data_IF_031203103320
#
_entry.id   IF_031203103320
#
_cell.length_a   1.000
_cell.length_b   1.000
_cell.length_c   1.000
_cell.angle_alpha   90.00
_cell.angle_beta   90.00
_cell.angle_gamma   90.00
#
_symmetry.space_group_name_H-M   'P 1'
#
loop_
_entity.id
_entity.type
_entity.pdbx_description
1 polymer ?
#
# COMPACT_ATOMS: atom_id res chain seq x y z
N UNK A 1 3.99 33.22 -17.52
CA UNK A 1 2.97 32.52 -17.98
C UNK A 1 1.33 32.99 -18.26
N UNK A 2 0.63 32.43 -19.13
CA UNK A 2 -0.69 33.00 -18.98
C UNK A 2 -1.58 32.25 -18.54
N UNK A 3 -2.25 33.35 -17.42
CA UNK A 3 -3.16 32.37 -16.46
C UNK A 3 -4.97 32.39 -17.45
N UNK A 4 -5.50 31.46 -16.95
CA UNK A 4 -6.50 30.86 -17.80
C UNK A 4 -7.72 30.49 -16.81
N UNK A 5 -8.92 30.16 -17.11
CA UNK A 5 -9.58 30.01 -16.30
C UNK A 5 -10.46 28.52 -16.63
N UNK A 6 -11.04 27.23 -15.86
CA UNK A 6 -11.07 25.89 -16.50
C UNK A 6 -12.81 26.31 -17.41
N UNK A 7 -13.32 27.45 -17.44
CA UNK A 7 -14.60 27.74 -18.11
C UNK A 7 -13.74 27.89 -19.65
N UNK A 8 -13.10 29.39 -19.59
CA UNK A 8 -12.31 29.27 -20.86
C UNK A 8 -11.50 28.06 -21.35
N UNK A 9 -11.01 27.30 -20.85
CA UNK A 9 -10.04 26.22 -21.61
C UNK A 9 -11.07 25.05 -21.85
N UNK A 10 -12.49 25.16 -21.52
CA UNK A 10 -13.39 24.35 -21.93
C UNK A 10 -14.08 24.96 -22.59
N UNK A 11 -14.65 26.36 -22.78
CA UNK A 11 -15.39 26.76 -23.99
C UNK A 11 -14.26 26.83 -25.24
N UNK A 12 -12.75 26.81 -25.14
CA UNK A 12 -12.33 26.87 -26.32
C UNK A 12 -12.01 25.28 -26.80
N UNK A 13 -12.47 24.52 -26.21
CA UNK A 13 -12.61 22.68 -26.38
C UNK A 13 -10.99 22.13 -26.23
N UNK A 14 -9.72 22.89 -25.52
CA UNK A 14 -9.07 22.48 -24.81
C UNK A 14 -8.92 21.15 -23.67
N UNK A 15 -9.98 21.57 -22.67
CA UNK A 15 -10.37 20.49 -21.63
C UNK A 15 -11.84 20.21 -21.65
N UNK A 16 -11.51 19.02 -20.67
CA UNK A 16 -12.94 18.52 -20.18
C UNK A 16 -13.18 18.54 -18.72
N UNK A 17 -14.06 19.01 -18.08
CA UNK A 17 -14.40 18.95 -16.71
C UNK A 17 -15.79 17.95 -16.68
N UNK A 18 -15.56 16.70 -15.74
CA UNK A 18 -17.38 16.17 -15.64
C UNK A 18 -17.24 15.56 -13.88
N UNK A 19 -18.35 15.04 -13.73
CA UNK A 19 -18.75 14.99 -12.43
C UNK A 19 -19.08 12.88 -12.73
N UNK A 20 -19.23 12.41 -11.91
CA UNK A 20 -19.24 10.61 -11.75
C UNK A 20 -20.59 10.00 -12.19
N UNK A 21 -21.06 9.13 -12.21
CA UNK A 21 -22.32 8.52 -12.84
C UNK A 21 -23.07 8.45 -11.41
N UNK A 22 -23.83 8.28 -11.26
CA UNK A 22 -25.26 7.79 -9.77
C UNK A 22 -25.37 7.03 -10.36
N UNK A 23 -24.87 5.41 -10.09
CA UNK A 23 -25.74 3.97 -9.90
C UNK A 23 -26.69 3.86 -9.15
N UNK A 24 -27.29 3.04 -9.22
CA UNK A 24 -28.60 2.39 -7.95
C UNK A 24 -27.86 1.43 -7.66
N UNK A 25 -28.19 0.26 -6.86
CA UNK A 25 -27.69 -0.11 -5.77
C UNK A 25 -28.23 -1.51 -6.76
N UNK A 26 -28.93 -1.86 -7.36
CA UNK A 26 -29.40 -2.92 -8.90
C UNK A 26 -28.52 -3.08 -9.59
N UNK A 27 -27.79 -1.73 -9.83
CA UNK A 27 -26.82 -1.78 -11.14
C UNK A 27 -25.50 -2.55 -10.72
N UNK A 28 -25.37 -2.90 -9.00
CA UNK A 28 -24.05 -3.27 -8.71
C UNK A 28 -23.54 -4.62 -8.19
N UNK A 29 -22.66 -4.82 -8.13
CA UNK A 29 -22.88 -6.23 -7.70
C UNK A 29 -22.68 -7.37 -8.48
N UNK A 30 -22.36 -7.49 -9.86
CA UNK A 30 -21.64 -8.17 -10.72
C UNK A 30 -20.25 -8.31 -11.02
N UNK A 31 -19.80 -8.21 -12.21
CA UNK A 31 -18.34 -8.79 -12.68
C UNK A 31 -18.23 -7.81 -14.18
N UNK A 32 -19.16 -7.18 -14.17
CA UNK A 32 -18.79 -5.42 -15.46
C UNK A 32 -17.52 -4.50 -14.90
N UNK A 33 -18.05 -3.55 -15.17
CA UNK A 33 -16.78 -2.43 -15.09
C UNK A 33 -16.91 -1.75 -13.57
N UNK A 34 -15.59 -1.91 -13.06
CA UNK A 34 -15.04 -1.01 -11.58
C UNK A 34 -16.04 0.11 -11.82
N UNK A 35 -16.61 0.46 -10.59
CA UNK A 35 -17.35 1.39 -9.87
C UNK A 35 -16.35 2.08 -9.37
N UNK A 36 -15.50 3.66 -9.66
CA UNK A 36 -14.52 3.93 -9.16
C UNK A 36 -15.28 5.11 -8.15
N UNK A 37 -14.98 4.49 -6.26
CA UNK A 37 -15.48 5.41 -5.71
C UNK A 37 -14.53 6.39 -4.64
N UNK A 38 -14.72 7.47 -4.70
CA UNK A 38 -13.10 8.43 -3.67
C UNK A 38 -13.01 7.19 -2.95
N UNK A 39 -13.70 6.18 -2.16
CA UNK A 39 -12.92 5.53 -1.11
C UNK A 39 -11.48 5.04 -1.29
N UNK A 40 -11.38 4.56 -2.68
CA UNK A 40 -9.96 4.21 -3.50
C UNK A 40 -9.18 4.86 -3.97
N UNK A 41 -9.89 6.26 -4.20
CA UNK A 41 -9.01 7.20 -3.75
C UNK A 41 -7.62 7.58 -2.77
N UNK A 42 -6.76 7.18 -2.48
CA UNK A 42 -5.96 7.70 -1.67
C UNK A 42 -4.45 8.26 -1.57
N UNK A 43 -3.67 8.93 -0.91
CA UNK A 43 -2.65 10.05 -1.31
C UNK A 43 -1.95 9.35 -2.13
N UNK A 44 -1.91 7.76 -2.00
CA UNK A 44 -0.75 7.18 -2.52
C UNK A 44 -1.38 6.71 -4.07
N UNK A 45 -2.69 7.48 -4.74
CA UNK A 45 -3.09 6.91 -6.00
C UNK A 45 -3.80 6.16 -5.23
N UNK A 46 -4.43 5.11 -6.67
CA UNK A 46 -5.66 4.42 -6.55
C UNK A 46 -5.78 2.80 -5.85
N UNK A 47 -6.62 2.77 -5.27
CA UNK A 47 -6.02 1.16 -4.54
C UNK A 47 -7.72 0.50 -4.52
N UNK A 48 -7.55 -0.36 -5.87
CA UNK A 48 -8.52 -1.21 -6.10
C UNK A 48 -8.47 -2.85 -5.70
N UNK A 49 -8.59 -3.05 -4.05
CA UNK A 49 -8.81 -4.16 -3.33
C UNK A 49 -10.35 -4.00 -3.26
N UNK A 50 -11.04 -5.65 -3.45
CA UNK A 50 -12.62 -6.24 -3.98
C UNK A 50 -13.45 -4.82 -4.47
N UNK A 51 -13.04 -4.32 -5.67
CA UNK A 51 -13.44 -2.76 -5.93
C UNK A 51 -15.12 -3.15 -6.26
N UNK A 52 -16.31 -2.24 -6.22
CA UNK A 52 -17.26 -2.25 -6.77
C UNK A 52 -17.42 -2.74 -8.33
N UNK A 53 -18.26 -3.63 -8.49
CA UNK A 53 -18.81 -3.79 -10.13
C UNK A 53 -20.23 -3.34 -10.26
N UNK A 54 -20.00 -3.08 -11.55
CA UNK A 54 -21.49 -2.91 -12.43
C UNK A 54 -21.79 -4.41 -12.38
N UNK A 55 -23.36 -4.68 -12.87
CA UNK A 55 -23.52 -6.23 -13.43
C UNK A 55 -23.13 -6.22 -14.79
N UNK A 56 -23.04 -5.26 -15.46
CA UNK A 56 -22.73 -5.26 -16.81
C UNK A 56 -21.40 -4.54 -17.81
N UNK A 57 -20.90 -5.07 -18.44
CA UNK A 57 -19.57 -4.40 -19.18
C UNK A 57 -20.12 -3.11 -20.47
N UNK A 58 -21.09 -2.40 -20.43
CA UNK A 58 -21.82 -1.82 -21.03
C UNK A 58 -21.18 -0.37 -21.38
N UNK A 59 -19.93 0.07 -21.83
CA UNK A 59 -19.22 1.46 -21.58
C UNK A 59 -19.86 2.38 -22.52
N UNK A 60 -21.11 2.29 -23.19
CA UNK A 60 -21.79 3.26 -23.92
C UNK A 60 -22.87 3.90 -23.26
N UNK A 61 -23.48 3.10 -21.84
CA UNK A 61 -24.17 3.85 -20.96
C UNK A 61 -23.80 4.44 -20.45
N UNK A 62 -22.22 4.73 -19.92
CA UNK A 62 -21.89 5.59 -19.11
C UNK A 62 -21.11 6.75 -19.68
N UNK A 63 -21.01 6.93 -21.03
CA UNK A 63 -20.55 7.67 -21.95
C UNK A 63 -19.09 8.43 -21.10
N UNK A 64 -19.17 9.91 -21.17
CA UNK A 64 -17.91 10.46 -20.72
C UNK A 64 -17.60 10.28 -19.57
N UNK A 65 -18.17 9.58 -18.68
CA UNK A 65 -18.36 8.97 -16.97
C UNK A 65 -17.26 8.25 -17.00
N UNK A 66 -16.51 7.68 -18.06
CA UNK A 66 -15.44 6.64 -17.57
C UNK A 66 -14.30 7.05 -17.87
N UNK A 67 -13.12 6.45 -16.92
CA UNK A 67 -12.13 7.15 -16.98
C UNK A 67 -10.71 6.61 -17.97
N UNK A 68 -10.59 7.59 -18.61
CA UNK A 68 -9.74 7.39 -19.55
C UNK A 68 -7.73 8.35 -19.28
N UNK A 69 -7.10 7.16 -19.51
CA UNK A 69 -5.59 7.15 -19.42
C UNK A 69 -5.66 8.64 -19.34
N UNK A 70 -4.74 9.32 -18.15
CA UNK A 70 -4.50 10.86 -18.24
C UNK A 70 -5.16 11.65 -17.56
N UNK A 71 -6.42 10.79 -17.08
CA UNK A 71 -7.42 12.15 -16.72
C UNK A 71 -6.69 12.12 -15.35
N UNK A 72 -7.18 13.18 -14.75
CA UNK A 72 -6.68 14.05 -13.22
C UNK A 72 -8.00 13.64 -12.83
N UNK A 73 -7.71 13.48 -11.76
CA UNK A 73 -9.46 12.67 -10.83
C UNK A 73 -9.21 13.38 -9.39
N UNK A 74 -10.31 14.59 -9.17
CA UNK A 74 -10.57 14.53 -7.88
C UNK A 74 -11.58 14.56 -7.11
N UNK A 75 -11.45 14.03 -5.87
CA UNK A 75 -12.51 13.80 -4.87
C UNK A 75 -13.39 15.32 -4.07
N UNK A 76 -14.55 15.29 -4.69
CA UNK A 76 -15.38 16.36 -4.64
C UNK A 76 -16.38 17.03 -3.02
N UNK A 77 -16.67 15.99 -2.38
CA UNK A 77 -16.88 15.65 -1.56
C UNK A 77 -16.76 14.92 0.05
N UNK A 78 -16.66 15.53 1.31
CA UNK A 78 -16.84 14.69 2.52
C UNK A 78 -15.45 14.83 2.64
N UNK A 79 -14.57 14.63 4.34
CA UNK A 79 -13.36 14.41 4.46
C UNK A 79 -12.44 13.88 3.54
N UNK A 80 -12.35 13.84 2.36
CA UNK A 80 -11.32 13.52 1.26
C UNK A 80 -11.32 14.63 -0.12
N UNK A 81 -12.27 15.85 0.13
CA UNK A 81 -12.24 16.58 -0.79
C UNK A 81 -10.79 16.98 -0.98
N UNK A 82 -10.75 17.35 -2.04
CA UNK A 82 -9.56 17.66 -2.85
C UNK A 82 -7.84 16.81 -3.25
N UNK A 83 -8.14 15.30 -2.66
CA UNK A 83 -7.61 14.53 -3.17
C UNK A 83 -7.35 14.31 -4.24
N UNK A 84 -5.86 14.06 -4.53
CA UNK A 84 -6.07 13.89 -6.70
C UNK A 84 -5.89 12.94 -6.73
N UNK A 85 -5.63 12.17 -7.93
CA UNK A 85 -5.33 10.75 -8.62
C UNK A 85 -5.26 11.04 -10.34
N UNK A 86 -4.35 10.54 -10.70
CA UNK A 86 -4.38 10.20 -11.71
C UNK A 86 -4.55 9.08 -12.63
N UNK A 87 -4.81 8.92 -13.55
CA UNK A 87 -5.73 7.87 -14.28
C UNK A 87 -4.71 7.19 -15.10
N UNK A 88 -3.87 6.04 -14.86
CA UNK A 88 -3.23 4.68 -15.72
C UNK A 88 -3.76 3.79 -15.70
N UNK A 89 -3.48 2.63 -16.62
CA UNK A 89 -3.80 1.79 -17.13
C UNK A 89 -4.38 0.59 -16.08
N UNK A 90 -4.23 0.99 -15.04
CA UNK A 90 -4.71 -0.27 -13.87
C UNK A 90 -6.69 0.59 -13.41
N UNK A 91 -6.66 1.33 -13.89
CA UNK A 91 -8.26 2.26 -13.62
C UNK A 91 -8.52 2.40 -14.72
N UNK A 92 -8.22 2.38 -16.04
CA UNK A 92 -8.62 2.74 -17.28
C UNK A 92 -10.16 2.17 -17.31
N UNK A 93 -11.20 2.49 -18.46
CA UNK A 93 -12.47 1.97 -18.24
C UNK A 93 -13.21 1.86 -16.98
N UNK A 94 -12.79 2.55 -16.06
CA UNK A 94 -13.45 2.39 -14.51
C UNK A 94 -14.91 3.67 -14.60
N UNK A 95 -15.57 3.37 -14.40
CA UNK A 95 -17.01 4.53 -14.30
C UNK A 95 -16.46 5.32 -13.03
N UNK A 96 -16.75 6.53 -12.86
CA UNK A 96 -16.71 7.31 -11.54
C UNK A 96 -18.09 7.62 -11.26
N UNK A 97 -17.90 7.52 -9.72
CA UNK A 97 -18.73 7.72 -8.78
C UNK A 97 -19.01 9.22 -9.23
N UNK A 98 -20.38 9.62 -8.39
CA UNK A 98 -20.49 11.15 -7.86
C UNK A 98 -20.29 11.99 -7.39
N UNK A 99 -18.94 11.34 -6.41
CA UNK A 99 -17.93 11.92 -5.38
C UNK A 99 -16.73 12.28 -5.90
N UNK A 100 -16.82 11.73 -7.18
CA UNK A 100 -15.52 11.86 -7.89
C UNK A 100 -15.39 12.72 -9.47
N UNK A 101 -15.20 14.16 -9.48
CA UNK A 101 -15.15 15.08 -10.81
C UNK A 101 -13.24 14.64 -11.40
N UNK A 102 -13.45 14.53 -12.66
CA UNK A 102 -12.32 14.49 -14.30
C UNK A 102 -11.89 15.60 -14.42
N UNK A 103 -10.58 15.97 -14.57
CA UNK A 103 -10.02 16.62 -15.42
C UNK A 103 -10.07 15.90 -16.74
N UNK A 104 -9.65 16.50 -17.76
CA UNK A 104 -9.39 15.77 -19.14
C UNK A 104 -8.81 16.72 -20.32
N UNK A 105 -7.69 16.94 -20.29
CA UNK A 105 -6.94 17.07 -21.58
C UNK A 105 -7.49 16.51 -22.80
N UNK A 106 -7.89 17.50 -23.93
CA UNK A 106 -8.28 17.62 -25.21
C UNK A 106 -7.99 17.76 -25.70
N UNK A 107 -6.53 18.93 -25.61
CA UNK A 107 -5.61 18.96 -27.08
C UNK A 107 -4.20 18.85 -26.01
N UNK A 108 -3.38 17.83 -25.86
CA UNK A 108 -1.74 17.58 -25.71
C UNK A 108 -0.84 18.38 -26.17
N UNK A 109 -1.38 19.39 -27.26
CA UNK A 109 -0.43 20.31 -27.72
C UNK A 109 -0.49 21.76 -26.68
N UNK A 110 -1.61 21.58 -25.96
CA UNK A 110 -1.79 23.41 -24.98
C UNK A 110 -1.81 22.43 -23.67
N UNK A 111 -2.37 21.80 -23.25
CA UNK A 111 -2.15 20.96 -21.94
C UNK A 111 -1.55 19.75 -21.52
N UNK A 112 -0.77 19.63 -21.28
CA UNK A 112 -0.26 17.90 -20.93
C UNK A 112 -0.57 17.14 -20.04
N UNK A 113 -1.53 15.80 -19.84
CA UNK A 113 -2.11 15.63 -19.05
C UNK A 113 -1.19 15.64 -18.08
N UNK A 114 -0.22 15.10 -17.81
CA UNK A 114 0.58 15.05 -16.34
C UNK A 114 0.74 15.88 -15.85
N UNK A 115 0.83 17.25 -16.45
CA UNK A 115 1.09 18.41 -15.84
C UNK A 115 0.00 18.87 -15.17
N UNK A 116 -1.21 18.87 -15.46
CA UNK A 116 -2.50 18.84 -15.34
C UNK A 116 -2.75 18.27 -13.68
N UNK A 117 -2.23 17.32 -13.65
CA UNK A 117 -2.24 16.37 -12.71
C UNK A 117 -1.17 16.67 -11.36
N UNK A 118 0.08 17.28 -11.76
CA UNK A 118 1.17 17.90 -10.85
C UNK A 118 0.44 19.17 -10.72
N UNK A 119 0.01 20.26 -11.32
CA UNK A 119 -0.83 21.50 -10.84
C UNK A 119 -1.91 21.26 -9.99
N UNK A 120 -2.31 20.42 -9.78
CA UNK A 120 -3.78 20.08 -8.87
C UNK A 120 -3.08 19.23 -7.55
N UNK A 121 -1.88 19.40 -7.45
CA UNK A 121 -0.64 19.18 -6.14
C UNK A 121 -0.18 20.80 -5.47
N UNK A 122 -0.07 21.79 -7.03
CA UNK A 122 0.33 22.68 -6.67
C UNK A 122 0.07 23.64 -5.53
N UNK A 123 0.95 24.58 -4.68
CA UNK A 123 -0.01 25.78 -4.21
C UNK A 123 -0.96 26.35 -4.92
N UNK A 124 -0.68 26.80 -5.99
CA UNK A 124 -2.01 27.83 -7.21
C UNK A 124 -3.09 27.03 -6.93
N UNK A 125 -3.26 25.59 -7.03
CA UNK A 125 -4.59 25.12 -6.94
C UNK A 125 -4.57 24.96 -5.28
N UNK A 126 -3.87 24.34 -4.67
CA UNK A 126 -4.91 24.27 -2.98
C UNK A 126 -4.61 25.53 -2.67
N UNK A 127 -4.83 26.38 -2.83
CA UNK A 127 -5.00 28.28 -2.37
C UNK A 127 -6.11 28.11 -2.68
N UNK A 128 -6.69 27.68 -4.12
CA UNK A 128 -7.68 28.12 -4.80
C UNK A 128 -9.23 27.15 -3.93
N UNK A 129 -8.46 26.00 -3.63
CA UNK A 129 -9.05 24.74 -3.37
C UNK A 129 -10.05 25.38 -1.89
N UNK A 130 -9.05 26.14 -1.30
CA UNK A 130 -9.45 25.93 0.12
C UNK A 130 -10.24 27.47 0.71
N UNK A 131 -10.07 27.98 -0.58
CA UNK A 131 -11.35 29.25 -0.63
C UNK A 131 -12.70 28.82 -1.07
N UNK A 132 -12.82 27.68 -2.11
CA UNK A 132 -13.59 27.28 -2.46
C UNK A 132 -14.99 26.56 -2.13
N UNK A 133 -13.87 25.17 -1.28
CA UNK A 133 -14.44 23.79 -0.61
C UNK A 133 -14.67 24.03 0.73
N UNK A 134 -13.53 24.90 1.29
CA UNK A 134 -13.52 24.88 2.97
C UNK A 134 -14.46 26.18 3.43
N UNK A 135 -15.15 26.78 3.05
CA UNK A 135 -15.39 28.24 3.57
C UNK A 135 -16.42 28.69 4.18
N UNK A 136 -16.87 27.22 4.54
CA UNK A 136 -18.25 27.42 5.40
C UNK A 136 -17.94 26.03 6.20
N UNK A 137 -18.97 26.14 7.50
CA UNK A 137 -19.05 25.18 8.54
C UNK A 137 -19.97 23.98 8.04
N UNK A 138 -19.77 24.44 6.79
CA UNK A 138 -20.67 22.83 6.28
C UNK A 138 -19.50 21.55 5.88
N UNK A 139 -19.94 20.41 5.23
CA UNK A 139 -18.69 19.36 4.94
C UNK A 139 -18.38 19.77 4.05
N UNK A 140 -16.85 19.86 3.35
CA UNK A 140 -16.18 20.35 2.48
C UNK A 140 -16.97 19.67 0.76
N UNK A 141 -16.97 20.61 -0.02
CA UNK A 141 -17.34 20.88 -1.22
C UNK A 141 -17.24 21.30 -2.35
N UNK A 142 -16.77 20.64 -3.50
CA UNK A 142 -16.44 20.99 -4.52
C UNK A 142 -16.91 20.87 -6.03
N UNK A 143 -17.82 22.37 -5.79
CA UNK A 143 -18.45 21.84 -7.24
C UNK A 143 -18.32 21.95 -8.35
N UNK A 144 -19.05 21.45 -9.24
CA UNK A 144 -18.69 21.60 -10.95
C UNK A 144 -18.64 23.15 -10.89
N UNK A 145 -19.34 24.01 -10.83
CA UNK A 145 -19.21 25.55 -10.74
C UNK A 145 -18.42 25.72 -10.37
N UNK A 146 -17.45 25.54 -9.17
CA UNK A 146 -16.20 26.05 -8.61
C UNK A 146 -15.83 25.81 -9.51
N UNK A 147 -15.48 24.67 -9.71
CA UNK A 147 -14.36 23.76 -10.51
C UNK A 147 -14.49 24.79 -12.29
N UNK A 148 -15.13 25.55 -12.57
CA UNK A 148 -15.34 26.55 -13.49
C UNK A 148 -14.45 27.72 -13.53
N UNK A 149 -14.48 27.78 -12.10
CA UNK A 149 -13.62 29.59 -11.59
C UNK A 149 -12.19 29.25 -11.71
N UNK A 150 -11.91 27.61 -11.16
CA UNK A 150 -10.49 27.36 -11.22
C UNK A 150 -9.62 28.42 -12.08
N UNK A 151 -8.25 28.87 -11.92
CA UNK A 151 -7.64 29.48 -12.38
C UNK A 151 -6.11 28.81 -12.61
N UNK A 152 -5.57 28.54 -13.79
CA UNK A 152 -4.41 27.90 -14.06
C UNK A 152 -3.25 28.37 -14.74
N UNK A 153 -2.28 28.34 -14.42
CA UNK A 153 -0.98 29.35 -15.26
C UNK A 153 -0.12 28.29 -16.01
N UNK A 154 -0.81 28.54 -17.24
CA UNK A 154 -0.12 27.63 -18.31
C UNK A 154 0.95 27.77 -18.77
N UNK A 155 2.06 27.10 -18.67
CA UNK A 155 3.45 27.62 -19.69
C UNK A 155 3.61 26.89 -20.69
N UNK A 156 4.71 27.00 -21.33
CA UNK A 156 5.02 26.64 -22.58
C UNK A 156 4.70 25.04 -22.69
N UNK A 157 3.97 24.41 -23.65
CA UNK A 157 3.88 22.93 -23.77
C UNK A 157 4.98 22.42 -23.16
N UNK A 158 6.21 22.66 -24.06
CA UNK A 158 7.83 22.02 -23.80
C UNK A 158 8.10 22.09 -22.29
N UNK A 159 7.61 22.92 -21.39
CA UNK A 159 7.84 23.15 -20.15
C UNK A 159 7.15 22.53 -19.16
N UNK A 160 5.60 22.45 -19.90
CA UNK A 160 4.91 20.97 -19.04
C UNK A 160 5.40 19.85 -19.42
N UNK A 161 5.51 19.58 -20.66
CA UNK A 161 6.20 18.15 -20.54
C UNK A 161 7.42 17.62 -19.94
N UNK A 162 8.46 18.76 -19.74
CA UNK A 162 9.38 18.87 -18.81
C UNK A 162 9.04 18.55 -17.98
N UNK A 163 8.31 19.18 -16.89
CA UNK A 163 8.15 19.31 -15.47
C UNK A 163 6.85 17.58 -15.25
N UNK A 164 6.23 17.51 -16.11
CA UNK A 164 5.82 16.03 -16.35
C UNK A 164 6.58 14.52 -16.33
N UNK A 165 7.74 15.16 -17.31
CA UNK A 165 8.71 13.90 -17.35
C UNK A 165 9.32 13.69 -16.20
N UNK A 166 10.07 14.81 -15.86
CA UNK A 166 10.68 14.61 -14.44
C UNK A 166 10.19 14.32 -13.10
N UNK A 167 9.07 14.60 -13.13
CA UNK A 167 8.26 13.92 -11.13
C UNK A 167 7.42 13.16 -12.08
N UNK A 168 7.45 12.87 -13.03
CA UNK A 168 7.01 11.49 -13.44
C UNK A 168 7.54 10.14 -14.00
N UNK A 169 8.91 10.43 -13.74
CA UNK A 169 10.08 9.25 -13.92
C UNK A 169 10.20 8.76 -11.91
N UNK A 170 9.77 9.81 -11.44
CA UNK A 170 9.85 9.42 -9.63
C UNK A 170 8.81 8.66 -9.47
N UNK A 171 7.29 9.24 -9.81
CA UNK A 171 6.26 8.41 -9.56
C UNK A 171 6.15 7.04 -10.09
N UNK A 172 7.02 7.24 -11.67
CA UNK A 172 6.64 5.56 -12.12
C UNK A 172 7.82 4.70 -11.47
N UNK A 173 8.66 5.33 -10.48
CA UNK A 173 9.59 4.33 -10.01
C UNK A 173 9.15 4.05 -8.72
N UNK A 174 8.58 5.07 -7.77
CA UNK A 174 7.96 4.54 -6.63
C UNK A 174 6.43 3.15 -7.06
N UNK A 175 5.80 3.20 -8.16
CA UNK A 175 4.75 2.47 -8.20
C UNK A 175 5.40 0.85 -8.97
N UNK A 176 6.56 1.26 -9.20
CA UNK A 176 7.50 -0.17 -9.91
C UNK A 176 8.15 -1.05 -8.54
N UNK A 177 8.74 -0.03 -7.77
CA UNK A 177 9.08 -0.07 -6.08
C UNK A 177 7.51 -0.72 -5.59
N UNK A 178 6.29 -0.50 -5.45
CA UNK A 178 5.42 -1.17 -4.96
C UNK A 178 4.72 -2.45 -5.32
N UNK A 179 4.82 -2.36 -6.71
CA UNK A 179 4.48 -3.92 -7.84
C UNK A 179 5.42 -4.49 -7.14
N UNK A 180 7.07 -4.46 -7.16
CA UNK A 180 7.78 -5.61 -7.31
C UNK A 180 7.73 -6.19 -5.48
N UNK A 181 7.47 -5.02 -4.80
CA UNK A 181 7.19 -5.76 -3.10
C UNK A 181 5.72 -6.23 -2.81
N UNK A 182 4.99 -5.95 -3.42
CA UNK A 182 3.79 -6.74 -3.56
C UNK A 182 3.83 -7.87 -4.17
N UNK A 183 4.62 -8.21 -5.42
CA UNK A 183 4.76 -9.32 -6.03
C UNK A 183 5.86 -10.51 -5.14
N UNK A 184 6.82 -9.80 -4.35
CA UNK A 184 8.07 -10.32 -3.92
C UNK A 184 7.08 -10.88 -2.64
N UNK A 185 6.49 -10.06 -2.15
CA UNK A 185 5.54 -10.53 -0.71
C UNK A 185 4.43 -11.60 -1.26
N UNK A 186 3.83 -11.51 -2.23
CA UNK A 186 2.99 -12.68 -2.69
C UNK A 186 3.48 -13.70 -2.68
N UNK A 187 5.05 -13.93 -2.99
CA UNK A 187 6.09 -14.61 -3.52
C UNK A 187 6.49 -15.57 -2.32
N UNK A 188 6.43 -15.02 -1.06
CA UNK A 188 7.22 -15.02 0.11
C UNK A 188 6.11 -16.05 0.84
N UNK A 189 4.91 -15.50 0.76
CA UNK A 189 3.81 -15.80 1.32
C UNK A 189 3.39 -17.31 0.74
N UNK A 190 3.24 -17.30 -0.90
CA UNK A 190 2.86 -18.49 -1.34
C UNK A 190 3.45 -19.46 -0.90
N UNK A 191 5.29 -19.34 -1.28
CA UNK A 191 6.51 -20.16 -0.64
C UNK A 191 5.98 -21.03 0.77
N UNK A 192 5.66 -19.93 1.76
CA UNK A 192 5.22 -20.27 2.88
C UNK A 192 3.98 -21.08 2.86
N UNK A 193 3.28 -20.82 2.38
CA UNK A 193 1.66 -21.47 2.59
C UNK A 193 2.06 -23.11 2.01
N UNK A 194 2.68 -23.12 0.76
CA UNK A 194 3.12 -24.70 0.42
C UNK A 194 4.11 -25.17 0.71
N UNK A 195 4.84 -24.35 1.61
CA UNK A 195 6.06 -25.95 2.31
C UNK A 195 5.42 -26.31 3.93
N UNK A 196 4.62 -25.34 4.75
CA UNK A 196 4.29 -25.17 5.86
C UNK A 196 3.21 -25.35 6.35
N UNK A 197 2.05 -24.95 5.38
CA UNK A 197 0.66 -25.52 5.75
C UNK A 197 -0.13 -26.46 4.71
N UNK A 198 0.31 -26.16 3.12
CA UNK A 198 -0.03 -27.30 2.19
C UNK A 198 0.44 -28.64 2.01
N UNK A 199 1.78 -28.25 2.24
CA UNK A 199 2.90 -29.58 2.15
C UNK A 199 2.97 -29.84 0.82
N UNK A 200 2.97 -29.30 -0.07
CA UNK A 200 2.90 -29.04 -1.76
C UNK A 200 3.94 -30.39 -2.23
N UNK A 201 5.26 -29.84 -1.68
CA UNK A 201 6.21 -30.48 -1.78
C UNK A 201 6.39 -32.04 -1.57
N UNK A 202 5.94 -32.67 -0.20
CA UNK A 202 5.79 -33.71 0.38
C UNK A 202 4.60 -34.67 -0.75
N UNK A 203 3.15 -33.53 -0.48
CA UNK A 203 2.24 -34.67 -1.42
C UNK A 203 2.66 -34.77 -2.91
N UNK A 204 4.03 -33.92 -3.62
CA UNK A 204 4.27 -34.15 -4.77
C UNK A 204 5.29 -35.29 -4.68
N UNK A 205 6.45 -35.40 -3.99
CA UNK A 205 6.93 -36.08 -3.57
C UNK A 205 6.61 -38.03 -3.37
N UNK A 206 5.09 -38.14 -2.79
CA UNK A 206 4.33 -39.25 -2.51
C UNK A 206 4.17 -39.39 -3.71
N UNK A 207 3.64 -39.11 -4.86
CA UNK A 207 2.68 -39.43 -5.80
C UNK A 207 4.15 -39.36 -6.89
N UNK A 208 5.59 -39.63 -6.37
CA UNK A 208 6.65 -40.08 -7.57
C UNK A 208 6.82 -38.60 -8.39
N UNK A 209 5.94 -37.37 -8.12
CA UNK A 209 6.48 -36.38 -8.86
C UNK A 209 7.38 -35.01 -8.85
N UNK A 210 7.69 -34.63 -9.21
CA UNK A 210 8.60 -33.59 -8.95
C UNK A 210 7.85 -32.38 -8.52
N UNK A 211 8.23 -31.80 -7.50
CA UNK A 211 8.11 -30.23 -6.74
C UNK A 211 7.91 -29.21 -7.66
N UNK A 212 7.18 -28.54 -8.18
CA UNK A 212 7.37 -27.59 -9.41
C UNK A 212 7.80 -26.32 -8.87
N UNK A 213 8.90 -25.83 -9.42
CA UNK A 213 9.85 -24.66 -9.25
C UNK A 213 10.62 -24.63 -8.25
N UNK A 214 11.05 -26.05 -7.96
CA UNK A 214 12.57 -26.45 -7.14
C UNK A 214 13.04 -27.31 -7.72
N UNK A 215 14.61 -27.02 -7.17
CA UNK A 215 16.10 -27.78 -7.57
C UNK A 215 15.64 -28.89 -6.85
N UNK A 216 16.85 -29.70 -7.15
CA UNK A 216 16.71 -30.80 -6.87
C UNK A 216 17.56 -30.97 -5.52
N UNK A 217 18.21 -29.84 -4.90
CA UNK A 217 18.66 -29.92 -3.70
C UNK A 217 17.72 -29.71 -2.67
N UNK A 218 17.03 -28.72 -3.09
CA UNK A 218 15.93 -28.38 -1.90
C UNK A 218 14.78 -29.60 -1.72
N UNK A 219 14.60 -29.91 -2.83
CA UNK A 219 13.67 -31.30 -3.05
C UNK A 219 13.98 -32.36 -2.30
N UNK A 220 15.09 -32.80 -2.49
CA UNK A 220 15.39 -33.88 -1.51
C UNK A 220 15.67 -33.56 0.06
N UNK A 221 15.47 -31.98 0.68
CA UNK A 221 15.11 -31.74 1.99
C UNK A 221 13.54 -32.40 2.70
N UNK A 222 12.71 -32.16 1.24
CA UNK A 222 11.83 -32.80 2.04
C UNK A 222 11.41 -34.25 1.95
N UNK A 223 10.89 -34.87 3.36
CA UNK A 223 10.30 -36.39 3.03
C UNK A 223 9.23 -37.01 1.96
N UNK A 224 8.90 -38.05 1.18
CA UNK A 224 8.37 -38.57 0.63
C UNK A 224 6.62 -38.88 0.89
N UNK A 225 6.44 -39.02 1.79
CA UNK A 225 5.45 -39.74 2.84
C UNK A 225 5.01 -38.75 4.35
N UNK A 226 3.95 -39.11 4.57
CA UNK A 226 3.27 -38.48 6.18
C UNK A 226 3.15 -39.53 7.09
N UNK A 227 3.35 -38.94 8.24
CA UNK A 227 3.20 -40.10 9.57
C UNK A 227 1.84 -40.31 9.96
N UNK A 228 1.79 -41.35 10.76
CA UNK A 228 0.27 -41.31 11.28
C UNK A 228 -0.54 -40.12 11.71
N UNK A 229 -0.25 -39.44 12.14
CA UNK A 229 -0.54 -37.93 12.76
C UNK A 229 -0.90 -37.08 11.51
N UNK A 230 -0.55 -37.37 10.03
CA UNK A 230 -0.77 -36.66 9.01
C UNK A 230 0.42 -35.31 9.02
N UNK A 231 1.55 -35.04 9.48
CA UNK A 231 2.53 -34.65 8.95
C UNK A 231 3.28 -35.02 8.43
N UNK A 232 4.00 -34.22 7.79
CA UNK A 232 5.50 -34.72 6.57
C UNK A 232 6.52 -35.46 8.04
N UNK A 233 7.01 -36.67 7.16
CA UNK A 233 7.13 -37.58 8.27
C UNK A 233 8.88 -37.24 8.43
N UNK A 234 9.19 -37.19 9.58
CA UNK A 234 9.80 -36.48 10.56
C UNK A 234 10.12 -35.03 11.16
N UNK A 235 9.07 -34.71 10.37
CA UNK A 235 8.39 -33.44 11.19
C UNK A 235 7.71 -33.29 12.48
N UNK A 236 7.16 -32.47 13.46
CA UNK A 236 7.11 -32.76 14.69
C UNK A 236 5.43 -31.86 14.81
N UNK A 237 4.74 -32.28 15.58
CA UNK A 237 3.69 -31.41 16.37
C UNK A 237 4.38 -30.34 17.13
N UNK A 238 4.00 -28.64 16.68
CA UNK A 238 4.60 -27.79 18.08
C UNK A 238 3.79 -26.54 17.79
N UNK A 239 4.01 -25.43 18.48
CA UNK A 239 3.29 -24.37 18.45
C UNK A 239 4.02 -23.33 17.65
N UNK A 240 3.17 -22.17 17.25
CA UNK A 240 4.01 -21.00 16.82
C UNK A 240 5.47 -20.30 17.75
N UNK A 241 5.23 -20.82 19.24
CA UNK A 241 6.56 -20.52 20.48
C UNK A 241 7.78 -21.27 19.87
N UNK A 242 7.64 -22.36 19.27
CA UNK A 242 8.51 -23.12 18.94
C UNK A 242 9.21 -22.39 18.13
N UNK A 243 9.10 -21.61 17.02
CA UNK A 243 9.90 -20.63 16.07
C UNK A 243 9.79 -19.14 16.53
N UNK A 244 8.95 -18.81 17.12
CA UNK A 244 8.58 -17.70 17.13
C UNK A 244 8.63 -16.99 19.16
N UNK A 245 9.23 -15.98 18.99
CA UNK A 245 8.90 -15.26 20.56
C UNK A 245 8.15 -13.86 20.39
N UNK A 246 7.13 -14.30 21.12
CA UNK A 246 6.15 -13.44 21.44
C UNK A 246 5.95 -12.25 22.81
N UNK A 247 6.32 -10.76 21.97
CA UNK A 247 6.70 -9.76 23.17
C UNK A 247 7.75 -10.28 23.52
N UNK A 248 9.00 -10.29 22.75
CA UNK A 248 10.47 -10.21 23.66
C UNK A 248 10.35 -9.10 24.52
N UNK A 249 11.00 -9.26 25.58
CA UNK A 249 11.42 -8.07 26.62
C UNK A 249 12.58 -7.04 26.26
N UNK A 250 12.46 -5.48 26.05
CA UNK A 250 13.42 -4.91 25.54
C UNK A 250 13.52 -4.06 26.60
N UNK A 251 14.49 -2.88 26.73
CA UNK A 251 14.52 -2.30 27.94
C UNK A 251 15.11 -0.58 27.13
N UNK A 252 14.09 0.50 27.16
CA UNK A 252 13.91 1.46 26.84
C UNK A 252 13.45 2.36 27.91
N UNK A 253 14.72 3.38 28.69
CA UNK A 253 13.94 3.94 29.69
C UNK A 253 12.93 5.17 29.82
N UNK A 254 12.11 5.03 30.55
CA UNK A 254 11.23 6.53 30.26
C UNK A 254 12.05 7.79 30.06
N UNK A 255 11.22 8.80 28.73
CA UNK A 255 12.09 9.80 28.57
C UNK A 255 12.82 9.57 27.83
N UNK A 256 13.37 8.41 27.10
CA UNK A 256 14.48 8.39 25.91
C UNK A 256 13.86 8.63 25.09
N UNK A 257 14.06 9.53 24.04
CA UNK A 257 13.74 9.98 22.77
C UNK A 257 13.93 8.65 21.98
N UNK A 258 13.09 8.13 21.19
CA UNK A 258 12.90 6.76 20.39
C UNK A 258 12.73 6.67 19.54
N UNK A 259 12.19 5.87 18.21
CA UNK A 259 11.26 6.04 16.93
C UNK A 259 10.23 5.00 17.57
N UNK A 260 8.98 5.70 17.72
CA UNK A 260 7.82 5.56 17.29
C UNK A 260 7.10 5.29 16.38
N UNK A 261 6.43 3.82 16.33
CA UNK A 261 5.31 3.67 15.10
C UNK A 261 4.06 3.54 15.79
N UNK A 262 2.95 4.83 15.54
CA UNK A 262 1.42 4.25 15.95
C UNK A 262 0.47 3.35 15.41
N UNK A 263 -0.96 3.09 15.94
CA UNK A 263 -1.12 1.82 15.30
C UNK A 263 -2.04 2.74 13.72
N UNK A 264 -1.96 3.29 13.20
CA UNK A 264 -2.18 3.93 12.00
C UNK A 264 -1.37 3.79 11.26
N UNK A 265 -0.03 3.37 11.42
CA UNK A 265 1.21 3.54 10.03
C UNK A 265 1.18 1.93 10.06
N UNK A 266 0.63 0.81 10.78
CA UNK A 266 0.69 -0.68 10.24
C UNK A 266 -0.20 -0.32 9.21
N UNK A 267 0.25 -0.85 8.03
CA UNK A 267 -1.14 -0.96 6.50
C UNK A 267 -1.66 -2.42 6.87
N UNK A 268 -2.78 -2.72 6.14
CA UNK A 268 -3.65 -3.68 5.87
C UNK A 268 -3.52 -4.38 4.63
N UNK A 269 -2.44 -3.97 4.13
CA UNK A 269 -1.84 -4.47 2.94
C UNK A 269 -0.37 -4.39 2.89
N UNK A 270 0.36 -5.52 2.54
CA UNK A 270 1.93 -4.47 2.37
C UNK A 270 2.52 -4.68 3.60
N UNK A 271 3.93 -5.19 3.60
CA UNK A 271 5.02 -5.16 4.92
C UNK A 271 5.50 -3.63 5.49
N UNK A 272 5.66 -2.76 4.33
CA UNK A 272 5.93 -1.67 5.27
C UNK A 272 5.37 -0.87 5.77
N UNK A 273 5.75 -0.64 7.28
CA UNK A 273 4.99 0.46 8.12
C UNK A 273 5.10 2.08 7.00
N UNK A 274 4.09 3.03 7.65
CA UNK A 274 5.07 4.03 7.32
C UNK A 274 6.06 4.73 8.21
N UNK A 275 6.57 5.58 7.96
CA UNK A 275 8.13 6.40 8.60
C UNK A 275 7.74 6.20 10.17
N UNK A 276 8.67 5.83 10.93
CA UNK A 276 8.75 5.96 12.65
C UNK A 276 9.20 8.00 12.27
N UNK A 277 8.29 7.94 13.51
CA UNK A 277 9.54 9.56 14.12
C UNK A 277 9.98 9.42 15.52
N UNK A 278 10.79 10.25 15.92
CA UNK A 278 11.30 10.43 17.28
C UNK A 278 10.12 10.55 18.40
N UNK A 279 9.96 9.85 19.23
CA UNK A 279 9.14 10.25 20.47
C UNK A 279 10.06 9.91 21.98
N UNK A 280 9.63 10.84 22.93
CA UNK A 280 9.97 10.70 24.46
C UNK A 280 8.74 9.19 24.81
N UNK A 281 9.76 8.13 25.15
CA UNK A 281 9.33 6.80 25.36
C UNK A 281 8.44 6.92 27.00
N UNK A 282 7.27 6.84 26.83
CA UNK A 282 6.63 6.74 27.88
C UNK A 282 5.84 5.52 28.62
N UNK A 283 5.06 5.02 27.78
CA UNK A 283 4.78 3.19 27.60
C UNK A 283 4.24 2.70 26.56
N UNK A 284 4.40 1.55 26.08
CA UNK A 284 4.17 1.26 25.07
C UNK A 284 4.65 -0.22 24.69
N UNK A 285 4.38 -0.69 23.66
CA UNK A 285 5.15 -2.10 23.41
C UNK A 285 6.31 -1.62 22.44
N UNK A 286 7.68 -2.40 22.83
CA UNK A 286 8.84 -2.15 22.27
C UNK A 286 9.16 -3.09 21.66
N UNK A 287 9.98 -2.90 20.16
CA UNK A 287 10.66 -3.76 19.37
C UNK A 287 11.91 -3.73 18.76
N UNK A 288 12.20 -4.25 18.24
CA UNK A 288 13.78 -4.22 17.03
C UNK A 288 13.42 -4.28 15.44
N UNK A 289 14.09 -3.43 15.12
CA UNK A 289 14.34 -3.92 13.45
C UNK A 289 13.97 -5.53 13.40
N UNK A 290 13.43 -5.85 12.16
CA UNK A 290 12.88 -7.02 11.82
C UNK A 290 12.01 -8.08 12.47
N UNK A 291 11.62 -7.16 13.71
CA UNK A 291 10.25 -7.64 14.01
C UNK A 291 9.27 -7.79 13.18
N UNK A 292 8.48 -8.57 13.15
CA UNK A 292 6.93 -8.43 13.16
C UNK A 292 5.52 -7.84 14.34
N UNK A 293 5.14 -6.58 13.74
CA UNK A 293 3.77 -6.18 14.67
C UNK A 293 2.83 -6.65 13.99
N UNK A 294 1.70 -7.46 14.99
CA UNK A 294 0.53 -7.60 14.33
C UNK A 294 -0.72 -6.76 15.50
N UNK A 295 -1.48 -6.31 15.07
CA UNK A 295 -2.04 -5.63 15.91
C UNK A 295 -3.23 -5.96 16.15
N UNK A 296 -3.46 -6.09 17.79
CA UNK A 296 -4.07 -7.07 18.39
C UNK A 296 -5.53 -6.43 18.76
N UNK A 297 -6.14 -5.15 18.66
CA UNK A 297 -7.25 -4.93 18.68
C UNK A 297 -7.97 -4.62 17.72
N UNK A 298 -9.74 -5.23 18.27
CA UNK A 298 -10.36 -4.72 16.72
C UNK A 298 -10.77 -3.11 16.76
N UNK A 299 -10.76 -2.95 15.52
CA UNK A 299 -11.12 -3.66 14.00
C UNK A 299 -9.24 -4.13 13.50
N UNK A 300 -8.53 -3.69 14.21
CA UNK A 300 -7.21 -3.43 13.84
C UNK A 300 -6.85 -4.95 13.47
N UNK A 301 -6.68 -5.87 13.95
CA UNK A 301 -6.81 -7.36 13.55
C UNK A 301 -7.37 -7.96 12.57
N UNK A 302 -8.59 -7.19 12.91
CA UNK A 302 -9.54 -8.05 11.74
C UNK A 302 -9.27 -7.45 10.31
N UNK A 303 -9.13 -6.56 10.35
CA UNK A 303 -8.41 -5.64 9.02
C UNK A 303 -7.14 -6.02 9.17
N UNK A 304 -6.18 -6.90 9.28
CA UNK A 304 -4.97 -7.15 9.18
C UNK A 304 -3.66 -6.51 9.37
N UNK A 305 -4.11 -5.73 10.42
CA UNK A 305 -2.68 -4.46 10.40
C UNK A 305 -1.49 -5.09 10.71
N UNK A 306 -0.39 -5.22 10.13
CA UNK A 306 0.62 -6.13 10.45
C UNK A 306 1.72 -4.94 9.76
N UNK A 307 3.07 -5.07 10.11
CA UNK A 307 4.27 -4.64 9.62
C UNK A 307 5.24 -5.34 10.36
N UNK A 308 6.06 -5.27 8.62
CA UNK A 308 7.80 -5.79 10.17
C UNK A 308 8.55 -4.62 9.84
N UNK A 309 9.19 -4.62 10.99
CA UNK A 309 9.76 -2.86 11.44
C UNK A 309 11.13 -2.97 10.63
N UNK A 310 11.39 -2.00 9.43
CA UNK A 310 12.34 -1.94 8.37
C UNK A 310 12.70 -0.66 8.88
N UNK A 311 12.94 0.66 9.95
CA UNK A 311 13.27 1.56 9.82
C UNK A 311 13.27 1.80 11.18
N UNK A 312 14.36 1.94 11.58
CA UNK A 312 13.97 2.84 13.47
C UNK A 312 15.02 4.21 13.44
N UNK A 313 15.77 4.34 12.24
CA UNK A 313 16.60 6.00 12.06
C UNK A 313 17.60 5.94 12.81
N UNK A 314 18.34 4.27 12.81
CA UNK A 314 19.68 4.06 13.40
C UNK A 314 19.45 3.59 15.25
N UNK A 315 18.58 3.44 15.45
CA UNK A 315 18.18 2.96 17.01
C UNK A 315 17.92 1.54 16.91
N UNK A 316 18.50 1.13 18.33
CA UNK A 316 18.48 -0.71 18.08
C UNK A 316 17.08 -1.21 18.60
N UNK A 317 16.35 0.22 19.58
CA UNK A 317 15.19 0.00 19.76
C UNK A 317 13.97 1.02 19.19
N UNK A 318 12.98 0.46 18.89
CA UNK A 318 11.78 1.38 18.81
C UNK A 318 10.49 0.72 19.70
N UNK A 319 9.44 1.55 19.68
CA UNK A 319 7.93 1.48 20.38
C UNK A 319 6.79 1.63 19.54
N UNK A 320 5.92 1.84 20.13
CA UNK A 320 4.45 1.69 19.27
C UNK A 320 3.37 1.55 20.33
N UNK A 321 2.40 1.62 19.90
CA UNK A 321 1.25 1.18 20.51
C UNK A 321 1.01 -0.34 21.93
N UNK A 322 0.53 -0.02 22.70
CA UNK A 322 0.53 -0.78 23.55
C UNK A 322 -0.36 -2.20 23.19
N UNK A 323 -0.88 -1.81 21.87
CA UNK A 323 -2.32 -2.57 21.30
C UNK A 323 -1.67 -3.66 19.90
N UNK A 324 0.07 -3.75 20.13
CA UNK A 324 0.87 -4.49 19.29
C UNK A 324 1.37 -5.75 20.13
N UNK A 325 1.00 -6.62 19.33
CA UNK A 325 1.91 -7.97 19.28
C UNK A 325 3.14 -8.32 18.54
N UNK A 326 4.28 -8.09 19.70
CA UNK A 326 6.20 -8.71 18.54
C UNK A 326 5.88 -9.64 17.91
N UNK A 327 6.32 -10.02 17.09
CA UNK A 327 6.64 -11.36 16.91
C UNK A 327 7.96 -11.29 16.40
N UNK A 328 8.96 -12.27 16.72
CA UNK A 328 10.31 -12.42 16.57
C UNK A 328 10.93 -13.58 16.23
N UNK A 329 11.53 -13.83 15.01
CA UNK A 329 11.93 -15.08 14.63
C UNK A 329 12.87 -15.59 15.38
N UNK A 330 12.93 -17.02 16.32
CA UNK A 330 13.85 -17.61 16.71
C UNK A 330 14.77 -17.56 16.04
N UNK A 331 16.51 -17.86 16.83
CA UNK A 331 17.49 -18.37 15.95
C UNK A 331 17.47 -19.47 14.62
N UNK A 332 18.02 -19.41 13.82
CA UNK A 332 17.86 -20.58 12.60
C UNK A 332 16.67 -20.36 12.18
N UNK A 333 15.40 -19.67 12.31
CA UNK A 333 14.04 -19.08 11.73
C UNK A 333 14.31 -17.80 10.93
N UNK A 334 13.40 -18.25 9.32
CA UNK A 334 13.84 -16.95 8.37
C UNK A 334 13.18 -15.75 9.37
N UNK A 335 13.28 -14.17 9.33
CA UNK A 335 12.43 -13.24 9.90
C UNK A 335 11.41 -12.80 8.60
N UNK A 336 11.48 -13.52 7.63
CA UNK A 336 10.21 -13.82 7.39
C UNK A 336 8.60 -14.30 7.38
N UNK A 337 8.98 -15.23 8.15
CA UNK A 337 8.25 -16.48 8.92
C UNK A 337 7.21 -15.79 9.96
N UNK A 338 7.66 -15.00 10.78
CA UNK A 338 6.47 -14.66 11.51
C UNK A 338 5.72 -13.73 10.78
N UNK A 339 5.79 -12.51 9.53
CA UNK A 339 5.55 -11.84 8.97
C UNK A 339 4.26 -12.57 7.81
N UNK A 340 4.95 -14.11 7.24
CA UNK A 340 4.38 -14.92 6.41
C UNK A 340 2.70 -15.22 7.04
N UNK A 341 3.08 -15.79 8.64
CA UNK A 341 2.38 -15.96 9.19
C UNK A 341 1.33 -15.03 9.73
N UNK A 342 1.49 -14.07 9.83
CA UNK A 342 0.71 -12.63 10.56
C UNK A 342 -0.22 -12.30 9.70
N UNK A 343 0.13 -12.46 7.65
CA UNK A 343 -0.65 -12.44 7.04
C UNK A 343 -1.65 -13.37 6.46
N UNK A 344 -1.75 -14.75 6.78
CA UNK A 344 -2.04 -16.03 6.38
C UNK A 344 -3.61 -15.60 7.18
N UNK A 345 -4.67 -16.10 5.81
CA UNK A 345 -6.24 -15.95 6.61
C UNK A 345 -6.53 -17.15 7.78
N UNK A 346 -5.70 -17.95 7.43
CA UNK A 346 -6.57 -19.02 8.70
C UNK A 346 -5.96 -18.91 10.24
N UNK A 347 -4.34 -18.29 9.81
CA UNK A 347 -3.82 -17.81 11.36
C UNK A 347 -4.78 -16.55 11.82
N UNK A 348 -5.23 -15.92 10.90
CA UNK A 348 -5.94 -14.40 10.90
C UNK A 348 -7.30 -14.86 12.01
N UNK A 349 -7.81 -15.79 11.14
CA UNK A 349 -9.01 -16.31 11.91
C UNK A 349 -8.58 -16.96 13.53
N UNK A 350 -7.55 -17.83 13.32
CA UNK A 350 -7.71 -18.21 15.00
C UNK A 350 -7.11 -17.43 15.64
N UNK A 351 -6.50 -16.41 15.38
CA UNK A 351 -5.72 -15.26 16.27
C UNK A 351 -7.27 -14.64 16.42
N UNK A 352 -8.40 -14.31 16.02
CA UNK A 352 -9.92 -13.47 16.24
C UNK A 352 -10.23 -14.37 17.09
N UNK A 353 -10.18 -15.47 16.84
CA UNK A 353 -10.89 -16.28 18.56
C UNK A 353 -10.49 -16.61 19.56
N UNK A 354 -9.46 -16.28 19.71
CA UNK A 354 -8.50 -15.88 21.05
C UNK A 354 -9.22 -14.50 21.62
N UNK A 355 -9.97 -13.34 21.00
CA UNK A 355 -10.20 -12.33 21.22
C UNK A 355 -10.99 -12.44 22.42
N UNK A 356 -10.50 -11.31 23.67
CA UNK A 356 -11.48 -11.39 24.74
C UNK A 356 -12.03 -9.77 24.29
N UNK A 357 -13.21 -9.73 26.13
CA UNK A 357 -13.31 -7.69 26.39
C UNK A 357 -14.33 -7.64 25.48
N UNK A 358 -14.77 -6.64 25.89
CA UNK A 358 -16.72 -6.39 25.14
C UNK A 358 -16.60 -5.67 24.07
N UNK A 359 -17.64 -6.21 23.65
CA UNK A 359 -18.03 -5.31 22.04
C UNK A 359 -17.12 -4.57 21.55
N UNK A 360 -16.23 -4.39 20.34
CA UNK A 360 -15.68 -3.37 20.18
C UNK A 360 -14.95 -2.74 20.44
N UNK A 361 -14.19 -3.44 21.75
CA UNK A 361 -12.45 -3.50 22.68
C UNK A 361 -12.18 -4.98 22.45
N UNK A 362 -12.48 -5.80 21.74
CA UNK A 362 -11.59 -7.50 22.11
C UNK A 362 -10.17 -6.92 21.39
N UNK A 363 -9.61 -7.96 22.21
CA UNK A 363 -7.71 -8.18 22.18
C UNK A 363 -7.78 -9.46 22.09
N UNK A 364 -6.77 -9.52 21.10
CA UNK A 364 -6.34 -11.28 20.71
C UNK A 364 -5.07 -11.11 22.04
N UNK A 365 -4.82 -12.32 22.75
CA UNK A 365 -4.31 -12.91 23.62
C UNK A 365 -2.87 -13.79 22.79
N UNK A 366 -1.49 -12.76 23.25
CA UNK A 366 -0.22 -12.89 22.74
C UNK A 366 0.14 -14.54 23.01
N UNK A 367 -0.68 -15.34 24.16
CA UNK A 367 -0.18 -16.00 24.74
C UNK A 367 -0.81 -17.25 23.98
N UNK A 368 -1.91 -16.93 23.98
CA UNK A 368 -2.51 -18.02 23.37
C UNK A 368 -2.48 -18.23 21.76
N UNK A 369 -1.97 -16.70 20.89
CA UNK A 369 -1.62 -17.09 19.51
C UNK A 369 -0.04 -17.66 19.61
N UNK A 370 0.74 -17.67 20.62
CA UNK A 370 1.43 -18.53 20.99
C UNK A 370 1.73 -19.60 20.81
N UNK A 371 0.56 -20.40 21.30
CA UNK A 371 -0.18 -21.90 21.94
C UNK A 371 -0.69 -22.32 20.34
N UNK A 372 -0.92 -21.35 19.18
CA UNK A 372 -1.53 -22.05 17.67
C UNK A 372 -0.78 -23.46 17.25
N UNK A 373 -1.38 -24.19 16.76
CA UNK A 373 -0.68 -25.19 16.57
C UNK A 373 0.25 -25.40 15.02
N UNK A 374 1.28 -25.56 14.92
CA UNK A 374 1.80 -25.45 14.00
C UNK A 374 2.97 -26.73 13.38
N UNK A 375 3.29 -27.28 12.26
CA UNK A 375 3.85 -28.15 11.54
C UNK A 375 5.66 -27.41 11.72
N UNK A 376 6.42 -28.25 12.63
CA UNK A 376 7.84 -27.87 13.20
C UNK A 376 8.51 -29.04 12.06
N UNK A 377 9.14 -28.06 10.95
CA UNK A 377 9.83 -28.87 9.87
C UNK A 377 11.38 -29.07 10.54
N UNK A 378 12.11 -29.94 9.79
CA UNK A 378 13.24 -30.04 10.27
C UNK A 378 14.12 -28.65 9.48
N UNK A 379 15.34 -28.61 10.49
CA UNK A 379 16.47 -27.18 10.05
C UNK A 379 16.67 -26.99 9.24
N UNK A 380 17.02 -27.95 8.17
CA UNK A 380 17.44 -27.66 6.70
C UNK A 380 16.35 -27.49 5.86
N UNK A 381 14.98 -27.42 6.25
CA UNK A 381 13.98 -26.96 5.58
C UNK A 381 13.67 -25.30 5.80
N UNK A 382 14.18 -24.87 6.92
CA UNK A 382 13.52 -23.57 7.12
C UNK A 382 14.93 -22.72 6.84
N UNK A 383 16.28 -23.66 6.56
CA UNK A 383 17.32 -22.77 6.04
C UNK A 383 16.95 -22.44 4.35
N UNK A 384 16.61 -23.32 3.74
CA UNK A 384 15.74 -22.97 2.55
C UNK A 384 15.49 -22.34 2.27
N UNK A 385 14.08 -22.64 3.37
CA UNK A 385 13.08 -21.29 3.30
C UNK A 385 13.92 -19.98 3.41
N UNK A 386 14.58 -19.71 4.39
CA UNK A 386 15.61 -18.59 4.25
C UNK A 386 16.01 -17.93 3.30
N UNK A 387 16.94 -18.61 3.00
CA UNK A 387 17.69 -18.64 1.49
C UNK A 387 17.01 -18.34 0.43
N UNK A 388 15.88 -18.59 0.16
CA UNK A 388 15.16 -18.00 -0.72
C UNK A 388 14.00 -17.12 -0.40
N UNK A 389 13.32 -16.12 0.50
CA UNK A 389 12.74 -15.54 1.03
C UNK A 389 13.28 -14.55 1.71
N UNK A 390 14.80 -14.38 2.22
CA UNK A 390 15.47 -13.56 2.54
C UNK A 390 15.92 -12.09 2.10
N UNK A 391 16.17 -12.69 0.90
CA UNK A 391 16.70 -11.56 -0.32
C UNK A 391 15.28 -11.26 -0.98
N UNK A 392 13.78 -11.46 -1.10
CA UNK A 392 12.90 -10.96 -1.40
C UNK A 392 12.48 -10.24 -0.37
N UNK A 393 12.63 -10.26 1.36
CA UNK A 393 12.19 -9.25 2.20
C UNK A 393 13.13 -8.52 2.14
N UNK A 394 14.63 -8.52 1.86
CA UNK A 394 15.33 -7.50 1.83
C UNK A 394 14.94 -6.59 0.89
N UNK A 395 14.83 -6.89 -0.49
CA UNK A 395 14.38 -6.14 -1.79
C UNK A 395 13.22 -5.44 -1.53
N UNK A 396 12.12 -5.66 -0.97
CA UNK A 396 11.30 -5.40 -0.64
C UNK A 396 10.86 -3.93 0.41
N UNK A 397 11.85 -4.45 1.77
CA UNK A 397 12.79 -2.88 2.37
C UNK A 397 13.31 -2.01 1.49
N UNK A 398 14.50 -2.51 0.85
CA UNK A 398 14.76 -1.52 -0.20
C UNK A 398 14.13 -1.33 -1.10
N UNK A 399 13.43 -1.47 -1.58
CA UNK A 399 12.04 -0.85 -2.56
C UNK A 399 11.29 0.16 -1.80
N UNK A 400 10.49 -0.57 -0.61
CA UNK A 400 10.01 0.72 0.38
C UNK A 400 11.27 1.87 0.82
N UNK A 401 12.31 2.01 1.52
CA UNK A 401 13.00 2.94 1.55
C UNK A 401 13.22 3.87 0.15
N UNK A 402 13.45 3.25 -0.87
CA UNK A 402 13.83 4.14 -2.36
C UNK A 402 12.28 4.86 -2.77
N UNK A 403 11.36 4.11 -2.07
CA UNK A 403 10.19 4.83 -2.65
C UNK A 403 9.94 5.84 -1.79
N UNK A 404 10.06 5.97 -0.42
CA UNK A 404 10.43 6.66 0.39
C UNK A 404 11.32 8.46 0.31
N UNK A 405 12.26 7.95 0.06
CA UNK A 405 13.05 9.08 -0.84
C UNK A 405 13.18 9.44 -1.91
N UNK A 406 12.36 8.93 -3.07
CA UNK A 406 11.48 9.49 -4.39
C UNK A 406 10.14 10.31 -4.14
N UNK A 407 9.46 10.01 -3.00
CA UNK A 407 8.75 10.61 -3.02
C UNK A 407 8.96 11.86 -2.08
N UNK A 408 10.18 12.33 -1.36
CA UNK A 408 10.50 13.08 -0.77
C UNK A 408 10.90 14.22 -1.74
N UNK A 409 11.78 13.88 -2.64
CA UNK A 409 12.74 14.33 -3.67
C UNK A 409 11.53 15.11 -4.51
N UNK A 410 10.27 14.18 -4.79
CA UNK A 410 9.14 14.78 -6.11
C UNK A 410 8.41 15.33 -5.18
N UNK A 411 8.26 15.75 -3.45
CA UNK A 411 7.82 16.65 -3.14
C UNK A 411 8.27 18.16 -2.77
N UNK A 412 9.47 17.81 -2.91
CA UNK A 412 10.24 18.94 -2.71
C UNK A 412 10.44 19.85 -4.05
N UNK A 413 10.62 18.89 -5.30
CA UNK A 413 10.85 19.56 -6.33
C UNK A 413 9.52 19.96 -7.07
N UNK A 414 8.05 19.64 -6.42
CA UNK A 414 6.89 19.89 -6.85
C UNK A 414 6.72 21.23 -6.77
N UNK A 415 7.16 22.02 -5.82
CA UNK A 415 6.35 23.38 -5.54
C UNK A 415 7.90 24.53 -6.07
N UNK A 416 8.95 24.04 -6.46
CA UNK A 416 9.88 24.70 -7.13
C UNK A 416 10.02 25.04 -8.58
N UNK A 417 9.50 23.74 -9.50
CA UNK A 417 9.32 23.38 -10.46
C UNK A 417 7.88 24.28 -11.31
N UNK A 418 6.98 24.04 -10.80
CA UNK A 418 5.56 24.68 -10.77
C UNK A 418 5.57 26.27 -10.25
N UNK A 419 6.81 26.86 -10.08
CA UNK A 419 6.64 27.97 -9.54
C UNK A 419 7.77 28.76 -10.81
N UNK A 420 8.51 28.00 -11.53
CA UNK A 420 9.50 28.42 -12.08
C UNK A 420 10.88 28.63 -11.41
N UNK A 421 10.80 28.38 -10.27
CA UNK A 421 12.23 28.62 -9.56
C UNK A 421 13.41 27.91 -9.68
N UNK A 422 12.80 26.55 -10.04
CA UNK A 422 13.94 25.39 -10.53
C UNK A 422 14.12 25.06 -11.52
N UNK A 423 14.92 25.03 -12.64
CA UNK A 423 15.15 24.71 -14.02
C UNK A 423 14.74 23.47 -14.01
N UNK A 424 14.22 22.99 -15.41
CA UNK A 424 14.14 21.48 -15.92
C UNK A 424 15.01 20.98 -15.69
N UNK A 425 16.30 21.56 -16.72
CA UNK A 425 17.56 20.70 -16.29
C UNK A 425 18.63 20.67 -15.17
N UNK A 426 18.14 21.35 -14.05
CA UNK A 426 18.56 21.19 -13.09
C UNK A 426 18.22 20.09 -12.10
N UNK A 427 16.43 20.01 -12.20
CA UNK A 427 15.45 19.02 -11.87
C UNK A 427 16.18 17.83 -12.48
N UNK A 428 16.43 17.52 -13.37
CA UNK A 428 16.52 16.08 -14.17
C UNK A 428 17.89 16.25 -13.47
N UNK A 429 19.49 16.49 -13.51
CA UNK A 429 19.88 16.27 -13.15
C UNK A 429 19.89 15.53 -11.53
N UNK A 430 19.09 16.04 -10.51
CA UNK A 430 19.21 15.65 -9.47
C UNK A 430 17.91 14.45 -9.33
N UNK A 431 17.02 14.50 -10.37
CA UNK A 431 16.66 12.86 -10.74
C UNK A 431 17.83 12.03 -11.28
N UNK A 432 18.36 12.30 -12.11
CA UNK A 432 19.55 11.04 -12.41
C UNK A 432 20.71 10.47 -11.56
N UNK A 433 21.04 11.32 -10.47
CA UNK A 433 21.40 10.72 -9.27
C UNK A 433 20.93 10.09 -8.19
N UNK A 434 19.47 9.89 -8.46
CA UNK A 434 18.56 8.86 -7.45
C UNK A 434 17.91 7.53 -8.01
N UNK A 435 17.65 7.86 -9.51
CA UNK A 435 16.78 6.97 -10.36
C UNK A 435 17.58 6.09 -11.36
#
# INVERSE_FOLDING_TARGET
MRRHTFAELIEDGIMKVGDGYRAKNSELGGNGLVFLRSAYLQDSGFRLDDPDRFQVAEPGKFGDKIACRGDSVITTKGNSTGRVGYVKGSVEGAVYSPHLSYWRSMDHRRIEPRFLYYWSRSAEFLDQLGGMAFSTDMAPYLSLRDQLRLEISLPEIGIQQGIAATLGALDDKIELNRRMSATLEEMARALYRSWFVDFAPVHARALGQTPAHMDATTVALFPDSFGPDGLPRGWEAGTLADLIEFNPKESLPKGTAAPYLEMKALPTSGMSADAPYLREFTSGTKFRERDTLLARITPCLENGKTAVVDDLLGSEIGWGSTEFIVMRAKPGISVALPYCIARDPDFRAEAIQTMTGSSGRQRADAKRISELNMAIALAPVHTAFSDIVSPMLDRVVAAGQEARNLASLRDALLPRLMSGELRIREAEKQVEEVV
#
